data_IF_915509849308
#
_entry.id   IF_915509849308
#
_cell.length_a   1.000
_cell.length_b   1.000
_cell.length_c   1.000
_cell.angle_alpha   90.00
_cell.angle_beta   90.00
_cell.angle_gamma   90.00
#
_symmetry.space_group_name_H-M   'P 1'
#
loop_
_entity.id
_entity.type
_entity.pdbx_description
1 polymer ?
#
# COMPACT_ATOMS: atom_id res chain seq x y z
N UNK A 1 -59.16 -68.34 -8.60
CA UNK A 1 -59.55 -68.34 -9.80
C UNK A 1 -58.89 -68.13 -10.49
N UNK A 2 -57.89 -68.58 -11.50
CA UNK A 2 -57.13 -68.69 -12.34
C UNK A 2 -57.75 -67.70 -13.58
N UNK A 3 -56.92 -67.11 -14.15
CA UNK A 3 -56.44 -66.82 -15.55
C UNK A 3 -55.10 -66.83 -16.25
N UNK A 4 -54.18 -67.37 -16.69
CA UNK A 4 -53.34 -67.23 -17.36
C UNK A 4 -53.22 -66.28 -18.83
N UNK A 5 -52.26 -65.65 -19.36
CA UNK A 5 -51.90 -65.64 -20.31
C UNK A 5 -50.99 -65.05 -21.17
N UNK A 6 -50.20 -65.49 -21.96
CA UNK A 6 -49.31 -66.16 -22.70
C UNK A 6 -48.24 -65.14 -23.19
N UNK A 7 -47.02 -65.32 -22.76
CA UNK A 7 -45.75 -64.45 -23.92
C UNK A 7 -45.85 -64.65 -25.11
N UNK A 8 -45.47 -63.60 -25.56
CA UNK A 8 -45.16 -63.33 -27.33
C UNK A 8 -43.95 -62.68 -26.67
N UNK A 9 -42.67 -63.48 -27.37
CA UNK A 9 -41.39 -62.52 -27.29
C UNK A 9 -41.19 -62.36 -28.54
N UNK A 10 -40.76 -61.06 -28.91
CA UNK A 10 -39.86 -60.88 -30.37
C UNK A 10 -38.34 -60.05 -29.60
N UNK A 11 -37.30 -60.51 -30.39
CA UNK A 11 -35.97 -60.09 -29.99
C UNK A 11 -35.87 -58.93 -30.69
N UNK A 12 -35.09 -58.11 -30.11
CA UNK A 12 -34.48 -56.83 -30.68
C UNK A 12 -33.32 -57.08 -30.54
N UNK A 13 -32.38 -56.39 -31.49
CA UNK A 13 -30.99 -56.66 -32.27
C UNK A 13 -30.47 -54.91 -31.12
N UNK A 14 -29.76 -55.24 -30.30
CA UNK A 14 -29.37 -54.01 -29.52
C UNK A 14 -27.75 -54.12 -30.37
N UNK A 15 -27.83 -53.21 -31.15
CA UNK A 15 -26.85 -52.77 -31.43
C UNK A 15 -25.96 -51.76 -30.35
N UNK A 16 -25.03 -52.20 -29.59
CA UNK A 16 -24.17 -51.41 -28.94
C UNK A 16 -22.57 -50.48 -29.37
N UNK A 17 -23.17 -49.46 -29.63
CA UNK A 17 -21.95 -48.18 -29.71
C UNK A 17 -21.23 -48.19 -28.88
N UNK A 18 -19.96 -48.15 -28.99
CA UNK A 18 -19.73 -47.91 -27.55
C UNK A 18 -18.86 -46.57 -27.65
N UNK A 19 -19.20 -45.83 -27.25
CA UNK A 19 -18.99 -44.19 -26.92
C UNK A 19 -17.83 -44.53 -26.07
N UNK A 20 -16.45 -44.15 -26.58
CA UNK A 20 -15.24 -44.14 -25.23
C UNK A 20 -15.27 -42.30 -25.45
N UNK A 21 -16.04 -41.87 -24.32
CA UNK A 21 -15.93 -40.19 -23.81
C UNK A 21 -14.42 -40.05 -23.57
N UNK A 22 -13.80 -39.67 -24.24
CA UNK A 22 -12.34 -39.19 -23.82
C UNK A 22 -12.87 -37.98 -22.98
N UNK A 23 -12.57 -38.34 -21.45
CA UNK A 23 -12.43 -36.66 -20.44
C UNK A 23 -11.11 -36.18 -21.05
N UNK A 24 -11.24 -35.41 -21.90
CA UNK A 24 -10.59 -34.19 -21.81
C UNK A 24 -11.11 -33.17 -20.63
N UNK A 25 -9.69 -32.71 -19.83
CA UNK A 25 -9.73 -31.95 -19.13
C UNK A 25 -9.92 -30.38 -20.18
N UNK A 26 -10.65 -29.60 -19.90
CA UNK A 26 -10.66 -28.44 -20.66
C UNK A 26 -9.56 -27.44 -19.68
N UNK A 27 -8.50 -26.88 -20.62
CA UNK A 27 -7.44 -26.17 -20.55
C UNK A 27 -8.81 -25.06 -20.22
N UNK A 28 -8.24 -24.17 -18.91
CA UNK A 28 -8.67 -23.37 -18.94
C UNK A 28 -8.39 -22.32 -20.56
N UNK A 29 -9.73 -21.45 -20.59
CA UNK A 29 -9.76 -20.84 -21.69
C UNK A 29 -9.25 -19.83 -21.51
N UNK A 30 -7.97 -19.65 -22.24
CA UNK A 30 -6.75 -18.35 -22.40
C UNK A 30 -7.50 -17.04 -23.20
N UNK A 31 -8.12 -16.09 -22.31
CA UNK A 31 -8.64 -15.29 -22.41
C UNK A 31 -8.33 -14.60 -24.42
N UNK A 32 -9.28 -14.68 -24.71
CA UNK A 32 -9.22 -14.13 -26.28
C UNK A 32 -8.59 -12.62 -26.70
N UNK A 33 -7.07 -12.78 -27.13
CA UNK A 33 -6.38 -11.90 -27.29
C UNK A 33 -7.36 -10.20 -27.68
N UNK A 34 -7.13 -9.28 -26.96
CA UNK A 34 -7.55 -7.92 -26.95
C UNK A 34 -7.79 -7.32 -28.94
N UNK A 35 -8.78 -7.11 -29.43
CA UNK A 35 -8.59 -6.62 -30.53
C UNK A 35 -7.93 -5.49 -30.68
N UNK A 36 -7.50 -5.24 -31.54
CA UNK A 36 -6.60 -3.80 -31.72
C UNK A 36 -6.75 -2.72 -31.84
N UNK A 37 -7.99 -2.26 -31.58
CA UNK A 37 -8.65 -1.10 -31.18
C UNK A 37 -9.55 -1.10 -29.57
N UNK A 38 -9.49 -1.93 -28.77
CA UNK A 38 -9.86 -2.26 -27.47
C UNK A 38 -8.24 -2.23 -27.24
N UNK A 39 -7.37 -2.78 -27.42
CA UNK A 39 -5.78 -2.52 -27.42
C UNK A 39 -5.56 -0.62 -27.27
N UNK A 40 -5.72 -0.29 -28.20
CA UNK A 40 -5.61 1.00 -28.49
C UNK A 40 -6.22 2.26 -27.23
N UNK A 41 -7.24 2.17 -26.99
CA UNK A 41 -8.15 2.48 -25.94
C UNK A 41 -7.54 2.11 -24.41
N UNK A 42 -7.06 0.84 -24.57
CA UNK A 42 -6.59 0.39 -23.31
C UNK A 42 -5.28 1.00 -22.74
N UNK A 43 -4.55 0.95 -23.94
CA UNK A 43 -3.17 2.15 -23.88
C UNK A 43 -3.40 3.36 -23.50
N UNK A 44 -4.39 4.01 -24.35
CA UNK A 44 -4.97 5.14 -24.17
C UNK A 44 -5.70 5.62 -22.49
N UNK A 45 -5.89 4.75 -22.12
CA UNK A 45 -6.56 5.15 -20.66
C UNK A 45 -5.33 5.01 -19.96
N UNK A 46 -4.58 3.64 -20.21
CA UNK A 46 -3.65 3.47 -19.37
C UNK A 46 -2.44 4.67 -19.19
N UNK A 47 -2.48 5.45 -20.53
CA UNK A 47 -1.15 6.71 -20.01
C UNK A 47 -2.39 7.37 -19.00
N UNK A 48 -3.29 7.92 -19.38
CA UNK A 48 -4.11 9.13 -18.56
C UNK A 48 -4.08 8.30 -17.13
N UNK A 49 -4.25 7.36 -16.48
CA UNK A 49 -4.02 6.77 -15.14
C UNK A 49 -2.58 7.36 -14.66
N UNK A 50 -1.77 6.63 -15.50
CA UNK A 50 -0.48 6.68 -15.13
C UNK A 50 0.01 8.37 -15.00
N UNK A 51 -0.08 9.30 -16.20
CA UNK A 51 0.29 10.90 -15.93
C UNK A 51 -0.57 11.49 -15.17
N UNK A 52 -1.70 11.05 -14.50
CA UNK A 52 -2.40 11.63 -13.51
C UNK A 52 -1.63 11.66 -11.84
N UNK A 53 -0.72 10.71 -11.94
CA UNK A 53 0.28 10.95 -10.41
C UNK A 53 1.69 10.76 -10.77
N UNK A 54 1.57 11.49 -12.22
CA UNK A 54 3.50 11.97 -12.03
C UNK A 54 4.11 13.15 -11.93
N UNK A 55 3.12 13.87 -11.68
CA UNK A 55 3.74 15.34 -11.41
C UNK A 55 3.50 15.79 -9.62
N UNK A 56 4.97 16.25 -9.65
CA UNK A 56 5.39 16.77 -7.83
C UNK A 56 4.09 17.03 -7.74
N UNK A 57 2.95 16.89 -6.52
CA UNK A 57 2.35 17.34 -5.72
C UNK A 57 3.12 18.29 -4.65
N UNK A 58 2.04 19.82 -5.07
CA UNK A 58 2.17 20.32 -4.28
C UNK A 58 1.91 20.62 -2.76
N UNK A 59 2.45 21.29 -1.89
CA UNK A 59 1.87 21.30 -0.19
C UNK A 59 1.17 22.08 -0.15
N UNK A 60 -0.27 21.88 -0.34
CA UNK A 60 -1.26 22.70 0.12
C UNK A 60 -1.08 23.72 1.57
N UNK A 61 -1.51 25.02 1.15
CA UNK A 61 -1.18 25.92 2.13
C UNK A 61 -2.27 25.80 2.98
N UNK A 62 -1.13 24.97 4.65
CA UNK A 62 -2.10 24.80 5.72
C UNK A 62 -2.61 26.03 6.55
N UNK A 63 -4.15 26.20 7.00
CA UNK A 63 -4.49 27.24 7.24
C UNK A 63 -4.25 27.75 9.19
N UNK A 64 -3.47 28.87 9.04
CA UNK A 64 -2.96 29.25 9.88
C UNK A 64 -3.45 29.06 11.30
N UNK A 65 -2.51 28.68 12.51
CA UNK A 65 -3.20 28.21 13.86
C UNK A 65 -2.70 28.79 14.93
N UNK A 66 -3.26 29.20 16.37
CA UNK A 66 -2.18 29.60 17.33
C UNK A 66 -1.72 28.15 17.60
N UNK A 67 -0.27 28.08 17.53
CA UNK A 67 0.58 26.78 18.47
C UNK A 67 1.01 26.79 19.86
N UNK A 68 0.63 28.44 20.38
CA UNK A 68 0.83 28.17 21.80
C UNK A 68 0.35 27.66 22.95
N UNK A 69 -1.21 27.66 22.53
CA UNK A 69 -1.58 26.25 23.38
C UNK A 69 -0.74 25.05 23.96
N UNK A 70 -0.13 24.34 22.51
CA UNK A 70 0.24 22.79 22.77
C UNK A 70 1.89 23.08 23.57
N UNK A 71 2.15 24.38 23.69
CA UNK A 71 3.70 23.98 24.70
C UNK A 71 3.60 23.13 25.47
N UNK A 72 4.58 22.57 25.72
CA UNK A 72 4.55 21.50 26.59
C UNK A 72 3.77 20.06 26.44
N UNK A 73 2.82 20.15 25.97
CA UNK A 73 1.66 18.99 25.38
C UNK A 73 2.87 17.77 25.28
N UNK A 74 2.25 16.92 25.63
CA UNK A 74 2.99 14.96 25.29
C UNK A 74 2.19 14.53 24.30
N UNK A 75 2.77 14.36 23.39
CA UNK A 75 2.63 13.46 21.80
C UNK A 75 3.26 12.22 21.66
N UNK A 76 2.11 10.83 22.10
CA UNK A 76 3.40 9.85 21.57
C UNK A 76 3.42 9.47 20.26
N UNK A 77 4.39 9.06 19.80
CA UNK A 77 4.21 8.35 18.50
C UNK A 77 4.66 6.91 18.29
N UNK A 78 3.91 5.99 18.22
CA UNK A 78 3.98 4.51 18.21
C UNK A 78 4.12 4.07 16.75
N UNK A 79 5.14 3.33 16.61
CA UNK A 79 5.60 2.51 15.37
C UNK A 79 4.93 1.55 15.73
N UNK A 80 4.85 0.62 14.83
CA UNK A 80 4.69 -0.65 14.65
C UNK A 80 5.98 -1.70 15.06
N UNK A 81 6.60 -0.96 14.27
CA UNK A 81 7.92 -1.97 14.12
C UNK A 81 9.28 -0.78 13.83
N UNK A 82 10.22 -0.66 14.33
CA UNK A 82 11.70 -0.10 14.46
C UNK A 82 12.05 -0.80 12.68
N UNK A 83 11.64 0.17 11.35
CA UNK A 83 12.07 -0.28 10.42
C UNK A 83 12.43 1.25 9.91
N UNK A 84 12.89 1.45 8.71
CA UNK A 84 13.94 2.45 8.24
C UNK A 84 12.40 3.56 8.20
N UNK A 85 11.74 3.54 7.48
CA UNK A 85 10.80 4.11 6.62
C UNK A 85 10.01 5.03 7.95
N UNK A 86 9.85 3.88 9.32
CA UNK A 86 8.98 4.40 10.19
C UNK A 86 9.93 5.09 11.19
N UNK A 87 11.27 4.57 10.82
CA UNK A 87 12.41 5.67 12.07
C UNK A 87 12.00 7.15 11.49
N UNK A 88 11.95 7.31 10.28
CA UNK A 88 11.97 8.50 9.12
C UNK A 88 11.05 9.49 9.71
N UNK A 89 10.19 8.79 9.92
CA UNK A 89 8.19 9.12 10.22
C UNK A 89 8.98 10.03 12.23
N UNK A 90 9.25 9.38 12.81
CA UNK A 90 9.56 9.54 13.81
C UNK A 90 10.57 10.60 13.82
N UNK A 91 11.57 10.34 13.45
CA UNK A 91 12.63 11.28 13.66
C UNK A 91 11.98 13.04 12.90
N UNK A 92 10.80 12.87 11.97
CA UNK A 92 10.33 14.00 11.88
C UNK A 92 9.55 14.81 13.06
N UNK A 93 8.71 13.40 13.44
CA UNK A 93 7.52 14.19 14.87
C UNK A 93 8.93 14.65 15.83
N UNK A 94 9.88 14.00 15.97
CA UNK A 94 10.95 14.83 16.72
C UNK A 94 11.00 16.13 16.69
N UNK A 95 11.40 16.41 15.55
CA UNK A 95 11.94 17.73 15.16
C UNK A 95 10.84 18.67 14.97
N UNK A 96 9.66 18.31 14.37
CA UNK A 96 8.56 19.41 14.20
C UNK A 96 8.09 19.55 16.29
N UNK A 97 8.29 18.64 16.83
CA UNK A 97 8.00 18.51 18.45
C UNK A 97 9.19 19.65 18.77
N UNK A 98 10.29 19.43 18.70
CA UNK A 98 11.31 20.71 18.68
C UNK A 98 10.99 22.12 18.68
N UNK A 99 10.66 21.93 16.95
CA UNK A 99 10.31 23.39 16.32
C UNK A 99 8.82 24.29 17.25
N UNK A 100 8.07 23.11 17.42
CA UNK A 100 6.45 23.35 18.15
C UNK A 100 6.43 23.53 20.04
N UNK A 101 7.49 23.17 19.91
CA UNK A 101 7.50 22.86 21.65
C UNK A 101 6.52 22.07 22.09
N UNK A 102 6.11 20.54 21.37
CA UNK A 102 5.11 19.49 21.64
C UNK A 102 6.70 18.70 21.92
N UNK A 103 6.47 18.39 23.28
CA UNK A 103 6.93 17.32 23.69
C UNK A 103 7.16 16.09 22.79
N UNK A 104 7.94 15.50 22.09
CA UNK A 104 7.21 14.26 21.78
C UNK A 104 8.00 12.80 22.01
N UNK A 105 7.25 11.69 22.19
CA UNK A 105 8.09 10.60 22.61
C UNK A 105 7.65 9.30 21.55
N UNK A 106 8.93 8.64 21.21
CA UNK A 106 8.93 7.83 20.51
C UNK A 106 9.01 6.65 21.00
N UNK A 107 8.29 5.44 20.64
CA UNK A 107 7.86 3.82 21.14
C UNK A 107 7.80 2.86 19.90
N UNK A 108 8.42 2.19 19.65
CA UNK A 108 8.77 1.24 18.36
C UNK A 108 7.97 -0.11 19.31
N UNK A 109 6.95 -0.64 18.35
CA UNK A 109 6.52 -2.38 19.18
C UNK A 109 7.50 -3.19 18.14
N UNK A 110 7.37 -4.13 18.49
CA UNK A 110 7.69 -5.69 17.52
C UNK A 110 7.05 -6.42 16.69
N UNK A 111 6.29 -5.28 16.40
CA UNK A 111 5.57 -6.01 14.84
C UNK A 111 3.99 -6.27 15.46
N UNK A 112 4.25 -6.80 16.86
CA UNK A 112 2.55 -7.61 17.54
C UNK A 112 1.63 -6.47 18.10
N UNK A 113 0.49 -7.17 17.85
CA UNK A 113 -0.93 -5.84 18.63
C UNK A 113 -0.78 -6.07 20.24
N UNK A 114 0.22 -6.96 20.68
CA UNK A 114 0.55 -6.70 22.39
C UNK A 114 1.04 -5.57 22.92
N UNK A 115 2.77 -5.30 21.86
CA UNK A 115 3.52 -4.22 22.45
C UNK A 115 2.72 -3.44 21.82
N UNK A 116 2.03 -2.85 20.95
CA UNK A 116 1.22 -1.74 20.59
C UNK A 116 0.15 -1.41 21.31
N UNK A 117 -0.64 -2.30 21.73
CA UNK A 117 -1.48 -2.22 22.85
C UNK A 117 -0.27 -1.34 24.40
N UNK A 118 0.33 -2.52 24.59
CA UNK A 118 0.76 -2.10 25.94
C UNK A 118 1.54 -0.54 25.94
N UNK A 119 1.64 -0.20 24.97
CA UNK A 119 2.54 0.89 24.21
C UNK A 119 1.31 2.39 24.41
N UNK A 120 0.41 1.75 23.74
CA UNK A 120 -0.82 2.96 23.42
C UNK A 120 -0.98 3.18 25.73
N UNK A 121 -1.30 1.75 26.11
CA UNK A 121 -1.67 1.90 27.72
C UNK A 121 -0.61 2.55 28.48
N UNK A 122 0.18 2.41 28.43
CA UNK A 122 1.55 2.98 28.67
C UNK A 122 1.41 4.32 28.64
N UNK A 123 1.64 5.15 27.41
CA UNK A 123 0.66 6.23 26.79
C UNK A 123 0.08 6.91 27.77
N UNK A 124 -1.56 6.76 27.73
CA UNK A 124 -2.29 6.67 28.49
C UNK A 124 -2.03 7.09 30.88
N UNK A 125 -1.45 5.91 30.82
CA UNK A 125 -0.81 6.02 32.37
C UNK A 125 -0.05 6.81 32.32
N UNK A 126 0.88 7.36 31.70
CA UNK A 126 1.70 8.67 31.25
C UNK A 126 0.77 9.98 31.29
N UNK A 127 -0.01 10.41 31.15
CA UNK A 127 -1.02 11.90 30.82
C UNK A 127 -0.21 12.28 29.21
N UNK A 128 -0.83 11.15 28.31
CA UNK A 128 -0.41 12.05 26.98
C UNK A 128 -1.35 12.62 26.77
N UNK A 129 -0.89 13.79 26.03
CA UNK A 129 -2.33 14.92 25.89
C UNK A 129 -2.52 14.15 24.03
N UNK A 130 -1.65 13.40 23.44
CA UNK A 130 -1.89 12.85 22.15
C UNK A 130 -1.20 11.58 21.90
N UNK A 131 -1.90 10.64 20.68
CA UNK A 131 -1.32 9.50 20.66
C UNK A 131 -1.40 9.60 19.01
N UNK A 132 0.13 8.90 18.04
CA UNK A 132 -0.11 8.78 16.74
C UNK A 132 0.42 7.01 16.42
N UNK A 133 -0.33 6.89 15.79
CA UNK A 133 -0.55 5.08 15.48
C UNK A 133 0.32 4.98 14.14
N UNK A 134 1.78 4.78 14.19
CA UNK A 134 1.91 4.14 12.53
C UNK A 134 2.39 3.12 12.34
N UNK A 135 1.27 2.67 11.11
CA UNK A 135 1.41 1.43 11.17
C UNK A 135 0.72 0.29 11.98
N UNK A 136 -0.19 0.78 13.41
CA UNK A 136 -0.48 0.36 14.14
C UNK A 136 -1.80 0.58 13.79
N UNK A 137 -2.95 -1.00 13.30
CA UNK A 137 -4.35 -0.23 13.03
C UNK A 137 -5.01 -0.44 14.48
N UNK A 138 -5.91 0.62 15.14
CA UNK A 138 -6.68 0.84 15.98
C UNK A 138 -7.17 -0.24 16.53
N UNK A 139 -7.91 -0.44 15.31
CA UNK A 139 -9.00 -1.80 15.91
C UNK A 139 -8.55 -2.93 16.32
N UNK A 140 -7.37 -3.05 16.14
CA UNK A 140 -6.84 -4.39 16.64
C UNK A 140 -6.24 -4.03 18.44
N UNK A 141 -6.18 -2.73 18.52
CA UNK A 141 -6.41 -2.39 19.56
C UNK A 141 -7.49 -1.81 20.83
N UNK A 142 -8.23 -1.91 20.21
CA UNK A 142 -9.66 -1.38 20.21
C UNK A 142 -10.05 -0.99 21.69
N UNK A 143 -9.95 -2.05 22.88
CA UNK A 143 -9.90 -1.76 24.28
C UNK A 143 -8.41 -0.16 24.65
N UNK A 144 -7.34 -0.84 24.26
CA UNK A 144 -6.61 0.77 24.63
C UNK A 144 -6.90 1.92 24.02
N UNK A 145 -7.56 2.07 22.65
CA UNK A 145 -8.37 3.20 22.40
C UNK A 145 -9.50 3.35 22.86
N UNK A 146 -10.22 2.71 23.47
CA UNK A 146 -11.41 3.26 24.00
C UNK A 146 -11.25 3.87 25.54
N UNK A 147 -9.96 3.47 25.78
CA UNK A 147 -9.20 3.87 27.16
C UNK A 147 -8.69 5.21 27.07
N UNK A 148 -8.02 5.81 26.06
CA UNK A 148 -7.61 6.79 25.39
C UNK A 148 -8.97 7.89 25.53
N UNK A 149 -9.47 7.06 24.85
CA UNK A 149 -11.07 8.25 24.60
C UNK A 149 -11.63 8.85 25.81
N UNK A 150 -11.42 7.64 26.47
CA UNK A 150 -12.63 8.20 28.21
C UNK A 150 -11.33 8.96 28.70
N UNK A 151 -9.85 9.22 28.74
CA UNK A 151 -9.29 10.14 29.09
C UNK A 151 -8.93 11.26 28.14
N UNK A 152 -9.62 11.45 27.23
CA UNK A 152 -9.84 12.45 26.45
C UNK A 152 -8.58 12.79 25.88
N UNK A 153 -8.03 12.13 25.12
CA UNK A 153 -7.05 11.86 24.43
C UNK A 153 -6.93 12.01 23.34
N UNK A 154 -6.00 12.75 22.19
CA UNK A 154 -6.35 12.39 20.72
C UNK A 154 -5.44 11.56 20.10
N UNK A 155 -6.25 10.66 19.73
CA UNK A 155 -5.69 9.86 18.64
C UNK A 155 -5.47 9.80 16.88
N UNK A 156 -4.45 9.85 16.37
CA UNK A 156 -4.37 9.74 15.20
C UNK A 156 -4.05 8.16 14.60
N UNK A 157 -4.60 7.78 13.70
CA UNK A 157 -4.28 6.77 12.79
C UNK A 157 -2.95 7.18 11.47
N UNK A 158 -2.23 6.73 11.61
CA UNK A 158 -1.16 7.16 10.42
C UNK A 158 -1.15 5.94 9.29
N UNK A 159 -1.45 5.96 7.98
CA UNK A 159 -1.15 5.23 7.35
C UNK A 159 -1.60 3.91 7.10
N UNK A 160 -2.77 3.60 7.95
CA UNK A 160 -3.57 2.56 7.85
C UNK A 160 -5.01 2.47 6.87
N UNK A 161 -5.06 3.27 6.62
CA UNK A 161 -6.88 4.05 5.68
C UNK A 161 -6.21 4.30 4.45
N UNK A 162 -7.10 4.20 3.54
CA UNK A 162 -7.00 4.73 2.49
C UNK A 162 -8.13 6.46 2.53
N UNK A 163 -8.39 6.72 1.53
CA UNK A 163 -9.38 8.21 1.53
C UNK A 163 -10.77 7.61 1.47
N UNK A 164 -11.55 8.17 1.79
CA UNK A 164 -12.57 7.26 1.71
C UNK A 164 -12.99 6.22 2.99
N UNK A 165 -11.99 5.84 3.67
CA UNK A 165 -12.33 5.05 4.38
C UNK A 165 -13.39 5.07 6.24
N UNK A 166 -13.66 4.64 6.64
CA UNK A 166 -14.22 5.21 7.89
C UNK A 166 -13.08 5.16 9.01
N UNK A 167 -13.84 6.32 9.47
CA UNK A 167 -12.20 6.27 10.94
C UNK A 167 -13.07 5.52 11.91
N UNK A 168 -11.97 4.99 12.49
CA UNK A 168 -11.66 3.49 13.32
C UNK A 168 -12.39 4.40 14.79
N UNK A 169 -13.73 3.76 15.53
CA UNK A 169 -13.60 4.41 17.08
C UNK A 169 -12.93 5.04 17.75
N UNK A 170 -13.03 5.84 18.32
CA UNK A 170 -12.03 6.50 19.08
C UNK A 170 -10.81 6.88 18.58
N UNK A 171 -10.11 7.10 17.68
CA UNK A 171 -9.91 7.88 16.18
C UNK A 171 -9.99 9.25 16.34
N UNK A 172 -9.25 10.46 17.09
CA UNK A 172 -9.76 11.83 16.49
C UNK A 172 -9.20 12.07 14.97
N UNK A 173 -8.50 12.01 14.46
CA UNK A 173 -7.86 12.10 13.27
C UNK A 173 -6.86 10.85 12.63
N UNK A 174 -7.11 11.15 10.95
CA UNK A 174 -5.79 9.94 10.29
C UNK A 174 -5.45 10.25 9.21
N UNK A 175 -3.92 10.13 9.24
CA UNK A 175 -3.28 10.64 8.13
C UNK A 175 -3.76 9.40 6.96
N UNK A 176 -4.22 9.51 5.64
CA UNK A 176 -4.30 8.87 4.61
C UNK A 176 -3.75 8.60 3.74
N UNK A 177 -3.72 7.27 2.36
CA UNK A 177 -3.32 7.42 1.32
C UNK A 177 -4.00 7.24 0.42
N UNK A 178 -4.08 7.99 -0.78
CA UNK A 178 -5.15 8.07 -2.02
C UNK A 178 -4.98 6.08 -2.82
N UNK A 179 -4.85 5.46 -1.81
CA UNK A 179 -4.45 3.99 -2.38
C UNK A 179 -5.18 3.68 -3.61
N UNK A 180 -6.30 4.20 -3.69
CA UNK A 180 -7.44 3.75 -4.82
C UNK A 180 -6.94 4.41 -6.31
N UNK A 181 -6.51 5.59 -6.00
CA UNK A 181 -6.17 5.88 -7.50
C UNK A 181 -4.56 6.05 -7.50
N UNK A 182 -3.48 5.73 -6.53
CA UNK A 182 -2.10 5.30 -6.60
C UNK A 182 -2.05 3.58 -7.59
N UNK A 183 -2.90 2.54 -6.87
CA UNK A 183 -3.04 1.62 -7.50
C UNK A 183 -3.59 1.67 -8.85
N UNK A 184 -4.30 2.66 -8.88
CA UNK A 184 -4.62 2.79 -10.85
C UNK A 184 -3.84 3.14 -11.85
N UNK A 185 -3.09 4.09 -10.64
CA UNK A 185 -1.99 4.43 -11.46
C UNK A 185 -0.90 3.75 -11.86
N UNK A 186 -0.48 2.81 -11.06
CA UNK A 186 0.44 1.31 -11.14
C UNK A 186 -0.07 0.62 -11.88
N UNK A 187 -1.52 0.38 -11.80
CA UNK A 187 -1.96 -0.59 -13.00
C UNK A 187 -1.72 0.00 -14.27
N UNK A 188 -2.15 1.40 -14.60
CA UNK A 188 -2.10 2.16 -15.79
C UNK A 188 -0.64 2.34 -16.07
N UNK A 189 0.30 2.30 -15.27
CA UNK A 189 1.53 2.28 -15.92
C UNK A 189 2.23 0.87 -16.38
N UNK A 190 1.89 -0.04 -15.41
CA UNK A 190 2.33 -1.56 -16.31
C UNK A 190 1.53 -1.82 -17.83
N UNK A 191 -0.17 -1.34 -17.58
CA UNK A 191 -0.70 -1.34 -19.11
C UNK A 191 -0.46 -0.48 -20.13
N UNK A 192 0.23 0.35 -19.79
CA UNK A 192 0.90 1.44 -21.10
C UNK A 192 2.04 0.45 -21.42
N UNK A 193 3.16 0.33 -20.16
CA UNK A 193 4.39 -0.23 -21.06
C UNK A 193 4.29 -1.73 -21.32
N UNK A 194 3.30 -2.64 -21.21
CA UNK A 194 3.04 -3.69 -21.90
C UNK A 194 1.89 -3.67 -23.33
N UNK A 195 1.99 -2.63 -23.02
CA UNK A 195 0.32 -2.11 -24.50
C UNK A 195 -0.48 -2.97 -24.55
N UNK A 196 -1.25 -3.25 -22.73
CA UNK A 196 -2.11 -4.39 -22.20
C UNK A 196 -1.76 -5.53 -22.66
N UNK A 197 -0.87 -5.83 -22.41
CA UNK A 197 -0.21 -7.31 -22.59
C UNK A 197 0.54 -7.51 -21.62
N UNK A 198 0.13 -7.67 -20.31
CA UNK A 198 0.81 -8.27 -18.99
C UNK A 198 0.54 -9.75 -18.29
N UNK A 199 1.45 -9.93 -18.24
CA UNK A 199 1.76 -11.14 -16.95
C UNK A 199 1.83 -10.41 -15.60
N UNK A 200 0.94 -10.41 -14.65
CA UNK A 200 1.39 -9.83 -13.44
C UNK A 200 0.96 -10.60 -12.09
N UNK A 201 2.50 -10.43 -11.23
CA UNK A 201 2.48 -11.12 -9.62
C UNK A 201 2.82 -10.18 -9.18
N UNK A 202 1.69 -10.09 -7.94
CA UNK A 202 1.89 -9.04 -6.98
C UNK A 202 2.29 -9.42 -5.57
N UNK A 203 3.21 -9.48 -4.96
CA UNK A 203 3.46 -9.69 -3.46
C UNK A 203 2.95 -8.47 -2.24
N UNK A 204 2.04 -8.78 -1.69
CA UNK A 204 1.14 -7.87 -0.56
C UNK A 204 1.12 -8.72 0.36
N UNK A 205 1.33 -7.66 1.89
CA UNK A 205 0.98 -8.72 3.06
C UNK A 205 -0.70 -8.45 3.70
N UNK A 206 -1.07 -9.28 2.99
CA UNK A 206 -2.44 -9.68 4.03
C UNK A 206 -3.21 -8.88 5.28
N UNK A 207 -1.77 -9.10 5.81
CA UNK A 207 -1.87 -8.90 7.66
C UNK A 207 -2.08 -7.16 7.90
N UNK A 208 -1.99 -6.43 7.18
CA UNK A 208 -1.79 -4.92 6.69
C UNK A 208 -3.32 -4.45 6.08
N UNK A 209 -3.79 -4.23 6.53
CA UNK A 209 -5.16 -3.41 5.85
C UNK A 209 -5.25 -2.56 4.73
N UNK A 210 -4.10 -1.49 4.78
CA UNK A 210 -3.67 -0.78 3.54
C UNK A 210 -2.88 -1.61 2.68
N UNK A 211 -2.63 -2.55 2.66
CA UNK A 211 -2.00 -3.33 1.47
C UNK A 211 -2.55 -4.61 0.99
N UNK A 212 -3.41 -4.80 1.86
CA UNK A 212 -4.78 -5.46 1.24
C UNK A 212 -5.93 -4.99 0.38
N UNK A 213 -5.99 -3.64 1.26
CA UNK A 213 -6.98 -2.45 0.26
C UNK A 213 -6.21 -2.19 -1.38
N UNK A 214 -4.76 -2.10 -1.14
CA UNK A 214 -4.26 -2.11 -2.08
C UNK A 214 -3.94 -2.93 -3.00
N UNK A 215 -4.10 -4.43 -2.77
CA UNK A 215 -3.96 -5.18 -3.51
C UNK A 215 -5.50 -5.21 -3.90
N UNK A 216 -6.97 -5.14 -3.48
CA UNK A 216 -7.86 -4.91 -4.21
C UNK A 216 -8.29 -3.99 -5.00
N UNK A 217 -8.09 -2.76 -5.10
CA UNK A 217 -7.68 -1.95 -6.48
C UNK A 217 -6.79 -1.75 -7.10
N UNK A 218 -5.67 -2.31 -6.66
CA UNK A 218 -4.73 -2.90 -7.88
C UNK A 218 -5.40 -3.84 -9.11
N UNK A 219 -6.24 -5.13 -8.70
CA UNK A 219 -6.57 -5.74 -9.46
C UNK A 219 -8.08 -5.23 -10.02
N UNK A 220 -8.63 -4.66 -9.47
CA UNK A 220 -10.00 -4.11 -9.92
C UNK A 220 -9.06 -3.11 -11.27
N UNK A 221 -8.43 -2.45 -10.85
CA UNK A 221 -7.76 -1.66 -12.08
C UNK A 221 -7.44 -2.06 -13.16
N UNK A 222 -6.25 -3.12 -12.96
CA UNK A 222 -5.65 -3.68 -13.77
C UNK A 222 -6.86 -4.87 -14.93
N UNK A 223 -7.74 -5.13 -14.17
CA UNK A 223 -8.76 -6.65 -14.64
C UNK A 223 -10.04 -5.64 -15.53
N UNK A 224 -9.82 -4.39 -15.12
CA UNK A 224 -10.85 -3.26 -15.88
C UNK A 224 -9.86 -2.72 -17.31
N UNK A 225 -8.64 -2.37 -16.86
CA UNK A 225 -8.14 -2.11 -18.45
C UNK A 225 -7.63 -3.22 -19.47
N UNK A 226 -7.40 -4.40 -18.67
CA UNK A 226 -7.01 -5.46 -19.30
C UNK A 226 -7.78 -6.81 -18.75
N UNK A 227 -9.00 -7.12 -19.64
CA UNK A 227 -9.67 -8.49 -18.68
C UNK A 227 -8.97 -9.80 -19.15
N UNK A 228 -8.29 -9.44 -20.31
CA UNK A 228 -7.24 -10.64 -20.58
C UNK A 228 -5.86 -10.95 -19.84
N UNK A 229 -6.08 -9.95 -19.71
CA UNK A 229 -4.29 -10.19 -18.87
C UNK A 229 -4.37 -10.64 -17.97
N UNK A 230 -3.22 -11.74 -17.08
CA UNK A 230 -2.78 -12.55 -16.28
C UNK A 230 -2.49 -11.58 -15.18
N UNK A 231 -2.93 -11.58 -13.72
CA UNK A 231 -2.66 -11.19 -12.79
C UNK A 231 -3.15 -12.17 -11.47
N UNK A 232 -2.00 -12.30 -10.42
CA UNK A 232 -1.86 -12.86 -9.49
C UNK A 232 -1.53 -12.54 -8.30
N UNK A 233 -2.27 -12.46 -7.47
CA UNK A 233 -2.17 -12.10 -5.85
C UNK A 233 -1.22 -13.32 -5.06
N UNK A 234 -0.16 -12.77 -4.89
CA UNK A 234 0.60 -13.77 -3.32
C UNK A 234 0.72 -13.32 -1.85
N UNK A 235 0.48 -13.48 -0.91
CA UNK A 235 0.76 -13.05 0.36
C UNK A 235 2.27 -13.51 0.57
N UNK A 236 2.74 -11.78 1.37
CA UNK A 236 3.89 -12.08 1.80
C UNK A 236 3.99 -11.88 2.81
N UNK A 237 4.78 -12.87 3.67
CA UNK A 237 5.10 -12.77 5.25
C UNK A 237 5.76 -11.55 5.65
N UNK A 238 5.41 -10.68 5.63
CA UNK A 238 6.12 -9.56 6.44
C UNK A 238 7.00 -9.68 7.49
N UNK A 239 6.60 -10.72 8.04
CA UNK A 239 7.36 -10.74 9.35
C UNK A 239 8.83 -11.75 8.87
N UNK A 240 8.64 -12.62 7.54
CA UNK A 240 10.28 -13.73 7.47
C UNK A 240 10.72 -13.41 6.30
N UNK A 241 9.77 -12.05 5.11
CA UNK A 241 10.19 -12.06 3.85
C UNK A 241 11.93 -11.68 3.47
N UNK A 242 12.56 -11.57 4.88
CA UNK A 242 14.21 -11.54 4.55
C UNK A 242 14.56 -12.54 4.34
N UNK A 243 14.41 -13.55 4.85
CA UNK A 243 14.78 -15.14 4.61
C UNK A 243 14.23 -16.39 3.81
N UNK A 244 12.05 -15.67 3.10
CA UNK A 244 11.98 -16.29 2.47
C UNK A 244 11.91 -16.38 1.11
N UNK A 245 11.59 -14.83 0.51
CA UNK A 245 10.75 -14.59 -0.44
C UNK A 245 11.90 -14.10 -2.09
N UNK A 246 13.32 -14.13 -1.74
CA UNK A 246 14.50 -14.42 -2.73
C UNK A 246 13.97 -15.64 -3.47
N UNK A 247 13.58 -17.06 -2.58
CA UNK A 247 13.35 -18.40 -2.67
C UNK A 247 11.72 -18.57 -3.33
N UNK A 248 11.08 -17.82 -3.24
CA UNK A 248 9.52 -17.63 -4.08
C UNK A 248 9.65 -16.84 -4.96
N UNK A 249 10.31 -16.11 -5.07
CA UNK A 249 10.42 -15.45 -6.46
C UNK A 249 11.02 -16.04 -7.53
N UNK A 250 12.43 -17.20 -6.86
CA UNK A 250 12.78 -18.11 -8.16
C UNK A 250 11.65 -19.23 -8.15
N UNK A 251 11.24 -19.60 -7.28
CA UNK A 251 10.42 -20.73 -7.69
C UNK A 251 8.81 -19.72 -8.73
N UNK A 252 8.60 -18.64 -8.14
CA UNK A 252 7.14 -18.50 -9.26
C UNK A 252 7.47 -17.76 -10.75
N UNK A 253 9.11 -17.00 -11.29
CA UNK A 253 9.36 -17.26 -11.98
C UNK A 253 9.63 -18.65 -12.88
N UNK A 254 10.15 -19.49 -12.42
CA UNK A 254 10.26 -20.93 -12.77
C UNK A 254 8.85 -21.94 -13.57
N UNK A 255 7.42 -21.36 -12.30
CA UNK A 255 6.51 -21.74 -12.10
C UNK A 255 5.86 -20.58 -13.90
N UNK A 256 6.11 -19.84 -14.08
CA UNK A 256 5.44 -18.48 -15.02
C UNK A 256 6.74 -18.22 -15.85
N UNK A 257 7.16 -18.86 -16.55
CA UNK A 257 8.11 -18.57 -17.61
C UNK A 257 7.51 -17.10 -18.43
N UNK A 258 6.43 -16.84 -18.82
CA UNK A 258 6.05 -15.54 -19.18
C UNK A 258 5.70 -14.54 -18.20
N UNK A 259 6.09 -14.39 -17.05
CA UNK A 259 5.72 -13.59 -16.24
C UNK A 259 6.51 -12.45 -16.78
N UNK A 260 5.60 -11.26 -17.03
CA UNK A 260 6.58 -10.07 -17.56
C UNK A 260 6.62 -8.76 -16.01
N UNK A 261 5.92 -8.78 -15.19
CA UNK A 261 5.85 -7.88 -14.14
C UNK A 261 5.56 -8.20 -12.95
N UNK A 262 6.64 -7.84 -11.40
CA UNK A 262 6.33 -8.14 -10.13
C UNK A 262 5.80 -6.75 -9.50
N UNK A 263 5.01 -6.80 -8.99
CA UNK A 263 4.63 -5.49 -8.07
C UNK A 263 5.13 -5.87 -6.27
N UNK A 264 5.99 -5.71 -5.69
CA UNK A 264 6.33 -5.98 -4.70
C UNK A 264 5.79 -4.77 -3.57
N UNK A 265 4.98 -4.65 -3.30
CA UNK A 265 4.44 -3.50 -2.27
C UNK A 265 4.97 -2.72 -1.66
N UNK A 266 5.75 -3.85 -0.69
CA UNK A 266 6.54 -3.09 0.56
C UNK A 266 8.02 -2.78 -0.36
N UNK A 267 8.32 -1.40 -0.48
CA UNK A 267 9.85 -1.13 -0.74
C UNK A 267 11.07 -1.81 0.12
N UNK A 268 11.02 -2.25 1.18
CA UNK A 268 11.69 -2.68 1.52
C UNK A 268 12.15 -4.44 1.48
N UNK A 269 11.22 -4.89 0.20
CA UNK A 269 11.85 -6.33 -0.23
C UNK A 269 12.33 -6.39 -1.34
N UNK A 270 12.80 -5.00 -1.92
CA UNK A 270 13.21 -5.02 -3.63
C UNK A 270 14.60 -6.02 -3.76
N UNK A 271 15.37 -5.72 -2.58
CA UNK A 271 16.53 -6.68 -2.39
C UNK A 271 16.41 -7.79 -2.98
N UNK A 272 15.18 -8.33 -1.90
CA UNK A 272 14.90 -10.05 -2.03
C UNK A 272 14.56 -10.23 -3.43
N UNK A 273 13.53 -9.46 -3.91
CA UNK A 273 13.00 -10.03 -5.65
C UNK A 273 14.47 -9.47 -6.26
N UNK A 274 15.18 -8.64 -6.53
CA UNK A 274 16.50 -8.58 -7.32
C UNK A 274 17.25 -9.36 -7.19
N UNK A 275 17.61 -10.15 -6.05
CA UNK A 275 17.88 -11.25 -5.97
C UNK A 275 17.35 -12.75 -6.50
N UNK A 276 15.77 -12.32 -6.28
CA UNK A 276 14.70 -13.98 -7.02
C UNK A 276 15.08 -13.66 -8.52
N UNK A 277 15.33 -12.77 -9.31
CA UNK A 277 15.76 -12.18 -10.51
C UNK A 277 16.55 -12.25 -11.22
N UNK A 278 17.71 -13.23 -10.62
CA UNK A 278 18.98 -12.83 -11.18
C UNK A 278 18.91 -13.34 -12.82
N UNK A 279 19.23 -12.45 -13.83
CA UNK A 279 19.39 -12.80 -14.93
C UNK A 279 18.39 -12.70 -16.02
N UNK A 280 16.94 -12.69 -15.47
CA UNK A 280 15.68 -12.81 -15.43
C UNK A 280 15.14 -11.35 -15.99
N UNK A 281 14.61 -11.00 -17.16
CA UNK A 281 13.68 -9.81 -17.60
C UNK A 281 12.73 -9.51 -16.84
N UNK A 282 11.92 -9.93 -15.98
CA UNK A 282 11.15 -9.57 -15.43
C UNK A 282 11.40 -8.02 -14.64
N UNK A 283 10.39 -7.28 -14.96
CA UNK A 283 10.06 -5.31 -14.71
C UNK A 283 9.86 -5.83 -12.94
N UNK A 284 10.12 -4.98 -12.45
CA UNK A 284 9.58 -4.47 -11.05
C UNK A 284 8.92 -3.66 -10.80
N UNK A 285 7.68 -3.40 -10.30
CA UNK A 285 6.96 -2.14 -9.51
C UNK A 285 7.25 -2.86 -7.87
N UNK A 286 7.21 -1.01 -7.20
CA UNK A 286 7.05 -1.40 -5.95
C UNK A 286 6.60 0.27 -5.47
N UNK A 287 6.93 0.35 -3.77
CA UNK A 287 6.06 1.30 -3.55
C UNK A 287 6.56 1.68 -2.26
N UNK A 288 6.75 3.15 -1.40
CA UNK A 288 7.05 3.42 -0.61
C UNK A 288 8.09 4.72 -0.36
N UNK A 289 8.79 4.69 -1.95
CA UNK A 289 9.75 5.89 -2.59
C UNK A 289 10.83 5.96 -1.69
N UNK A 290 11.50 4.59 -1.59
CA UNK A 290 12.54 4.69 -0.34
C UNK A 290 13.87 5.18 -1.06
N UNK A 291 14.69 5.75 -0.42
CA UNK A 291 15.86 6.32 -1.31
C UNK A 291 16.84 5.32 -1.88
N UNK A 292 16.45 4.40 -1.61
CA UNK A 292 17.96 3.23 -1.92
C UNK A 292 17.44 2.23 -3.35
N UNK A 293 16.04 2.48 -2.98
CA UNK A 293 14.92 1.63 -4.50
C UNK A 293 15.49 3.13 -5.78
N UNK A 294 15.20 4.41 -5.26
CA UNK A 294 15.05 5.42 -6.32
C UNK A 294 16.36 5.57 -6.73
N UNK A 295 17.20 5.75 -5.68
CA UNK A 295 18.68 5.58 -6.30
C UNK A 295 19.42 4.35 -7.25
N UNK A 296 19.05 3.73 -6.96
CA UNK A 296 18.83 2.04 -7.87
C UNK A 296 18.70 1.99 -8.96
N UNK A 297 17.43 2.42 -9.26
CA UNK A 297 16.15 3.12 -10.32
C UNK A 297 17.25 4.05 -11.25
N UNK A 298 18.04 4.95 -10.91
CA UNK A 298 18.45 5.83 -11.30
C UNK A 298 19.93 5.22 -12.14
N UNK A 299 20.62 4.78 -11.56
CA UNK A 299 21.70 4.10 -11.74
C UNK A 299 21.99 2.78 -12.94
N UNK A 300 20.40 2.43 -12.52
CA UNK A 300 20.11 1.18 -13.27
C UNK A 300 20.76 0.11 -12.63
N UNK A 301 20.68 -0.27 -11.85
CA UNK A 301 21.59 -1.35 -11.25
C UNK A 301 20.28 -2.49 -10.35
N UNK A 302 18.63 -2.24 -10.65
CA UNK A 302 17.96 -3.35 -9.85
C UNK A 302 16.67 -2.83 -11.19
N UNK A 303 15.64 -4.50 -11.11
CA UNK A 303 14.86 -4.63 -11.85
C UNK A 303 13.79 -3.28 -11.95
N UNK A 304 13.73 -2.80 -10.54
CA UNK A 304 12.56 -1.78 -10.70
C UNK A 304 12.61 -0.79 -11.25
N UNK A 305 11.21 -0.40 -11.89
CA UNK A 305 11.25 0.44 -12.71
C UNK A 305 9.88 1.18 -12.70
N UNK A 306 9.64 1.32 -11.80
CA UNK A 306 7.97 2.17 -11.53
C UNK A 306 8.19 2.11 -9.58
N UNK A 307 8.03 2.94 -9.26
CA UNK A 307 7.87 3.27 -7.75
C UNK A 307 6.64 4.41 -7.38
N UNK A 308 5.80 4.10 -6.55
CA UNK A 308 5.06 4.90 -5.61
C UNK A 308 5.54 5.54 -4.76
N UNK A 309 6.19 6.65 -4.78
CA UNK A 309 6.86 7.81 -3.63
C UNK A 309 5.93 8.03 -2.94
N UNK A 310 5.45 8.20 -1.26
CA UNK A 310 5.29 9.23 -0.86
C UNK A 310 6.00 10.52 -0.58
N UNK A 311 5.72 11.62 0.11
CA UNK A 311 6.06 12.97 0.51
C UNK A 311 7.35 11.90 0.95
N UNK A 312 8.27 12.88 1.68
CA UNK A 312 9.73 12.36 2.48
C UNK A 312 8.84 11.95 3.54
N UNK A 313 9.16 10.85 4.39
CA UNK A 313 8.67 10.22 5.79
C UNK A 313 9.05 11.25 6.36
N UNK A 314 9.97 11.96 6.60
CA UNK A 314 10.28 13.30 7.37
C UNK A 314 8.93 14.44 7.60
N UNK A 315 8.54 14.40 6.50
CA UNK A 315 7.40 15.47 6.39
C UNK A 315 6.29 14.67 6.66
N UNK A 316 5.82 13.39 7.16
CA UNK A 316 4.88 12.94 7.42
C UNK A 316 4.97 13.02 8.72
N UNK A 317 6.10 12.92 9.06
CA UNK A 317 6.50 13.05 10.71
C UNK A 317 5.82 14.68 11.24
N UNK A 318 6.01 15.70 10.60
CA UNK A 318 5.31 16.86 10.90
C UNK A 318 3.80 17.15 10.43
N UNK A 319 3.51 16.27 9.64
CA UNK A 319 2.17 16.56 9.44
C UNK A 319 1.15 15.48 10.73
N UNK A 320 2.12 14.71 11.56
CA UNK A 320 1.34 13.84 12.55
C UNK A 320 1.42 15.36 13.72
N UNK A 321 2.44 16.04 13.81
CA UNK A 321 2.63 16.77 14.97
C UNK A 321 1.57 17.84 14.93
N UNK A 322 1.62 18.49 13.47
CA UNK A 322 0.32 19.22 13.21
C UNK A 322 -0.92 18.55 13.11
N UNK A 323 -1.06 17.99 12.83
CA UNK A 323 -2.61 17.38 13.19
C UNK A 323 -2.60 17.10 14.54
N UNK A 324 -1.94 16.72 15.16
CA UNK A 324 -2.13 16.81 17.11
C UNK A 324 -2.43 18.31 17.29
N UNK A 325 -1.40 19.00 16.78
CA UNK A 325 -1.77 20.31 17.78
C UNK A 325 -2.95 20.90 17.38
N UNK A 326 -3.42 20.40 15.88
CA UNK A 326 -4.63 21.14 15.17
C UNK A 326 -5.97 20.27 16.37
N UNK A 327 -6.03 19.23 16.17
CA UNK A 327 -6.97 18.39 17.41
C UNK A 327 -6.95 18.46 18.70
N UNK A 328 -5.70 19.01 19.17
CA UNK A 328 -5.08 19.30 20.62
C UNK A 328 -6.05 21.03 20.94
N UNK A 329 -6.02 21.61 20.15
CA UNK A 329 -6.73 23.03 20.44
C UNK A 329 -8.43 22.89 19.33
N UNK A 330 -8.87 21.94 19.08
CA UNK A 330 -10.03 21.91 18.37
C UNK A 330 -10.08 22.62 16.72
N UNK A 331 -8.91 22.71 16.09
CA UNK A 331 -9.05 23.64 14.61
C UNK A 331 -9.19 22.58 13.81
N UNK A 332 -10.33 23.57 13.00
CA UNK A 332 -11.17 22.82 11.65
C UNK A 332 -10.00 22.23 10.49
N UNK A 333 -10.62 20.87 9.77
CA UNK A 333 -9.80 20.44 9.00
C UNK A 333 -8.79 19.44 9.54
N UNK A 334 -8.53 19.13 10.73
CA UNK A 334 -8.08 18.31 11.41
C UNK A 334 -7.86 16.65 11.06
N UNK A 335 -9.71 16.30 10.68
CA UNK A 335 -9.64 14.83 11.17
C UNK A 335 -9.47 14.03 10.28
N UNK A 336 -9.25 14.35 8.80
CA UNK A 336 -8.48 13.58 7.79
C UNK A 336 -7.20 14.48 6.83
N UNK A 337 -6.02 13.69 6.56
CA UNK A 337 -5.62 14.47 6.17
C UNK A 337 -4.68 13.67 4.87
N UNK A 338 -4.58 14.28 3.64
CA UNK A 338 -4.28 13.01 2.72
C UNK A 338 -2.70 13.00 2.69
N UNK A 339 -1.70 12.28 2.48
CA UNK A 339 -0.28 12.52 2.23
C UNK A 339 -0.17 12.22 0.67
N UNK A 340 0.35 13.13 0.67
CA UNK A 340 0.97 13.26 -0.94
C UNK A 340 2.01 12.62 -1.69
N UNK A 341 1.55 11.71 -2.68
CA UNK A 341 2.55 10.95 -3.09
C UNK A 341 2.59 11.09 -4.52
N UNK A 342 3.51 10.13 -5.44
CA UNK A 342 3.51 10.13 -6.68
C UNK A 342 4.00 8.98 -7.34
N UNK A 343 3.84 8.82 -8.55
CA UNK A 343 4.39 7.59 -9.28
C UNK A 343 5.63 8.41 -9.87
N UNK A 344 6.69 7.34 -9.68
CA UNK A 344 8.04 7.52 -10.00
C UNK A 344 8.87 6.20 -11.03
N UNK A 345 9.29 7.15 -12.13
CA UNK A 345 9.82 5.99 -13.03
C UNK A 345 11.12 6.77 -13.32
N UNK A 346 12.00 5.86 -14.36
CA UNK A 346 13.08 5.93 -14.75
C UNK A 346 13.11 7.53 -15.48
N UNK A 347 12.34 8.45 -15.88
CA UNK A 347 11.72 9.38 -16.65
C UNK A 347 11.97 10.46 -15.79
N UNK A 348 11.39 10.02 -14.33
CA UNK A 348 11.29 11.57 -13.80
C UNK A 348 11.78 11.24 -12.28
N UNK A 349 12.49 10.52 -12.06
CA UNK A 349 13.42 10.10 -10.60
C UNK A 349 14.40 10.81 -10.20
N UNK A 350 14.28 12.09 -11.53
CA UNK A 350 15.01 13.00 -11.14
C UNK A 350 16.84 12.98 -10.62
N UNK A 351 17.75 13.27 -10.36
CA UNK A 351 19.00 13.92 -9.62
C UNK A 351 18.44 14.28 -8.34
N UNK A 352 18.52 13.50 -7.73
CA UNK A 352 18.49 14.22 -6.26
C UNK A 352 20.09 13.08 -5.23
N UNK A 353 20.84 14.62 -4.71
CA UNK A 353 21.87 14.11 -4.26
C UNK A 353 22.06 13.26 -3.08
N UNK A 354 20.56 12.93 -2.55
CA UNK A 354 20.31 12.08 -1.12
C UNK A 354 19.27 10.65 -1.56
N UNK A 355 18.84 10.50 -2.79
CA UNK A 355 18.51 9.45 -3.28
C UNK A 355 17.06 9.63 -3.18
N UNK A 356 16.11 10.35 -2.09
CA UNK A 356 15.12 10.87 -1.91
C UNK A 356 14.37 11.61 -3.21
N UNK A 357 13.27 11.09 -3.22
CA UNK A 357 12.29 12.73 -3.94
C UNK A 357 12.26 13.69 -3.09
N UNK A 358 12.41 14.71 -3.31
CA UNK A 358 13.04 15.75 -2.28
C UNK A 358 11.62 16.47 -1.53
N UNK A 359 10.59 15.99 -2.44
CA UNK A 359 9.08 16.49 -2.53
C UNK A 359 9.21 17.92 -1.60
N UNK A 360 8.66 18.09 -0.62
CA UNK A 360 8.58 19.63 -0.52
C UNK A 360 9.52 20.15 -0.03
N UNK A 361 10.70 20.73 -0.68
CA UNK A 361 11.83 21.08 -0.23
C UNK A 361 11.74 22.16 1.26
N UNK A 362 10.68 23.00 1.41
CA UNK A 362 10.24 24.38 2.70
C UNK A 362 9.42 23.62 3.15
N UNK A 363 9.26 22.43 3.52
CA UNK A 363 8.20 22.46 4.45
C UNK A 363 8.05 22.63 5.94
N UNK A 364 9.24 22.54 6.41
CA UNK A 364 9.40 22.80 7.97
C UNK A 364 8.93 24.42 8.04
N UNK A 365 9.12 24.94 7.10
CA UNK A 365 9.12 26.15 6.83
C UNK A 365 7.82 26.78 6.34
N UNK A 366 6.71 25.83 5.35
CA UNK A 366 5.55 26.20 5.82
C UNK A 366 4.74 25.79 7.14
N UNK A 367 5.16 24.98 7.70
CA UNK A 367 4.25 24.26 8.98
C UNK A 367 4.57 25.13 10.06
N UNK A 368 5.96 25.66 10.06
CA UNK A 368 6.55 26.60 11.47
C UNK A 368 5.67 28.27 10.64
N UNK A 369 5.70 28.48 9.94
CA UNK A 369 5.00 29.58 9.26
C UNK A 369 3.13 29.40 9.88
N UNK A 370 3.14 28.12 9.51
CA UNK A 370 1.13 27.66 9.42
C UNK A 370 1.22 28.30 11.24
N UNK A 371 2.29 27.67 12.16
CA UNK A 371 2.14 27.73 13.32
C UNK A 371 2.16 29.58 14.17
N UNK A 372 2.49 30.05 13.12
CA UNK A 372 2.59 31.40 14.05
C UNK A 372 4.27 31.81 14.80
N UNK A 373 4.94 30.34 13.97
CA UNK A 373 6.26 30.63 14.44
C UNK A 373 7.58 31.31 13.51
#
# INVERSE_FOLDING_TARGET
MSVQRRLVLVPALMLVASILGACGAAEPDKGEAMSGDAQKACVKQAIQLRDAKREEPELTALAPFDMKPNKGKSVWVIGAARVPFVQRMADGAEAAGRASGINVKIVYGDGSTNTAQAAVRQATAQGADGIALIFVDPTTIQAAVDDTKKAGITVTDVINRSVGDPMPSGVTGQLVLDMKDEMAAMAGWVMADSKCSANTLMYAPSALPITAAASTFFDEAYKRLCPSCEFELKDLDYGNFSRTLTAEVQTDIRRKPDLGYIFSIVGSTVPNVDAGLRGKKVRVLTHDGLADNLEAMRKKTTHVIADFAFAPSESIGWQIVDQQARLLVGAEGASEIVVPSRLVDKTNVGASDDGIWPGYTDYQRTYTTSWGL
#
